data_IF_076334121910
#
_entry.id   IF_076334121910
#
_cell.length_a   1.000
_cell.length_b   1.000
_cell.length_c   1.000
_cell.angle_alpha   90.00
_cell.angle_beta   90.00
_cell.angle_gamma   90.00
#
_symmetry.space_group_name_H-M   'P 1'
#
loop_
_entity.id
_entity.type
_entity.pdbx_description
1 polymer ?
#
# COMPACT_ATOMS: atom_id res chain seq x y z
N UNK A 1 -14.33 -64.42 21.98
CA UNK A 1 -12.79 -63.99 22.85
C UNK A 1 -12.52 -62.29 22.59
N UNK A 2 -12.67 -61.49 23.82
CA UNK A 2 -12.09 -60.02 24.66
C UNK A 2 -11.03 -60.49 24.09
N UNK A 3 -10.56 -59.17 23.90
CA UNK A 3 -9.32 -58.35 23.92
C UNK A 3 -9.20 -57.11 22.56
N UNK A 4 -9.44 -56.06 22.92
CA UNK A 4 -8.49 -54.67 23.45
C UNK A 4 -7.76 -54.03 22.27
N UNK A 5 -8.31 -53.42 22.41
CA UNK A 5 -7.93 -52.12 21.36
C UNK A 5 -6.66 -51.00 22.55
N UNK A 6 -5.62 -50.67 22.17
CA UNK A 6 -4.91 -49.57 22.35
C UNK A 6 -3.61 -49.76 22.23
N UNK A 7 -2.90 -48.42 21.16
CA UNK A 7 -2.28 -47.70 21.28
C UNK A 7 -0.47 -47.57 20.92
N UNK A 8 -0.18 -47.22 20.39
CA UNK A 8 0.98 -46.24 20.49
C UNK A 8 1.20 -45.58 19.44
N UNK A 9 0.85 -43.89 19.56
CA UNK A 9 1.73 -43.08 20.04
C UNK A 9 3.37 -42.86 19.32
N UNK A 10 2.95 -41.47 19.09
CA UNK A 10 4.30 -40.52 18.86
C UNK A 10 4.09 -39.24 18.07
N UNK A 11 4.41 -38.23 17.95
CA UNK A 11 3.90 -36.85 18.25
C UNK A 11 3.57 -35.72 17.10
N UNK A 12 3.46 -34.40 17.47
CA UNK A 12 3.60 -33.47 16.30
C UNK A 12 3.35 -33.14 15.30
N UNK A 13 2.64 -32.14 14.28
CA UNK A 13 2.66 -30.48 14.58
C UNK A 13 0.88 -30.34 14.11
N UNK A 14 0.00 -29.01 15.03
CA UNK A 14 -1.00 -28.82 14.43
C UNK A 14 -0.82 -27.83 12.82
N UNK A 15 -1.30 -28.95 11.95
CA UNK A 15 -1.68 -28.27 10.68
C UNK A 15 -1.78 -26.70 10.44
N UNK A 16 -0.29 -25.80 9.85
CA UNK A 16 -0.63 -24.62 9.89
C UNK A 16 -1.63 -24.09 8.92
N UNK A 17 -2.27 -23.33 9.23
CA UNK A 17 -3.02 -22.32 8.49
C UNK A 17 -2.08 -22.24 7.09
N UNK A 18 -2.11 -22.46 6.06
CA UNK A 18 -0.95 -22.33 4.80
C UNK A 18 -1.90 -21.34 4.23
N UNK A 19 -2.04 -19.99 4.15
CA UNK A 19 -2.84 -19.21 3.17
C UNK A 19 -3.99 -18.09 3.93
N UNK A 20 -3.21 -17.42 5.16
CA UNK A 20 -3.69 -16.43 5.56
C UNK A 20 -2.46 -15.52 5.70
N UNK A 21 -1.63 -15.58 4.31
CA UNK A 21 0.09 -14.36 3.87
C UNK A 21 -0.32 -13.84 2.77
N UNK A 22 -1.51 -13.16 2.40
CA UNK A 22 -1.57 -11.97 1.93
C UNK A 22 -2.15 -10.72 2.69
N UNK A 23 -1.59 -11.06 4.10
CA UNK A 23 -2.09 -10.56 4.74
C UNK A 23 -1.12 -8.94 5.53
N UNK A 24 0.11 -9.72 5.49
CA UNK A 24 1.46 -9.07 5.56
C UNK A 24 2.14 -8.42 4.65
N UNK A 25 1.52 -7.71 3.61
CA UNK A 25 2.00 -6.56 2.39
C UNK A 25 1.34 -5.34 2.55
N UNK A 26 0.04 -5.20 4.07
CA UNK A 26 -0.95 -4.11 4.43
C UNK A 26 -0.27 -3.67 5.58
N UNK A 27 0.86 -3.38 5.95
CA UNK A 27 0.54 -2.87 6.93
C UNK A 27 2.23 -2.26 7.20
N UNK A 28 2.82 -1.60 6.03
CA UNK A 28 4.41 -1.25 5.59
C UNK A 28 4.39 -0.36 4.12
N UNK A 29 3.32 -0.76 3.33
CA UNK A 29 3.42 0.19 2.60
C UNK A 29 2.31 1.48 3.16
N UNK A 30 2.94 2.77 4.08
CA UNK A 30 2.49 3.80 4.40
C UNK A 30 1.88 4.19 3.27
N UNK A 31 0.43 4.38 3.33
CA UNK A 31 -0.38 4.89 2.42
C UNK A 31 -0.24 6.09 2.14
N UNK A 32 1.01 6.17 1.53
CA UNK A 32 1.20 7.38 1.03
C UNK A 32 0.07 8.22 0.34
N UNK A 33 -0.61 9.67 1.73
CA UNK A 33 -1.29 9.73 1.03
C UNK A 33 -1.14 11.78 0.70
N UNK A 34 -1.58 12.08 -0.81
CA UNK A 34 -1.58 13.18 -1.22
C UNK A 34 -3.05 13.97 -0.65
N UNK A 35 -2.45 15.15 0.24
CA UNK A 35 -3.65 16.15 0.79
C UNK A 35 -3.75 17.52 -0.73
N UNK A 36 -4.94 17.56 -1.12
CA UNK A 36 -5.24 18.88 -1.78
C UNK A 36 -4.55 20.28 -1.33
N UNK A 37 -3.63 20.95 -1.53
CA UNK A 37 -3.58 22.10 -0.92
C UNK A 37 -4.54 23.52 -1.05
N UNK A 38 -5.87 22.90 -1.77
CA UNK A 38 -6.56 24.15 -1.85
C UNK A 38 -7.96 23.85 -0.99
N UNK A 39 -8.48 22.56 -0.94
CA UNK A 39 -9.25 22.27 0.03
C UNK A 39 -8.81 21.15 1.29
N UNK A 40 -7.90 20.72 0.94
CA UNK A 40 -7.51 19.77 2.04
C UNK A 40 -7.56 18.19 2.25
N UNK A 41 -8.58 18.24 0.88
CA UNK A 41 -8.53 16.60 0.79
C UNK A 41 -7.97 15.63 0.61
N UNK A 42 -8.04 14.32 1.17
CA UNK A 42 -7.23 13.74 1.60
C UNK A 42 -6.83 12.27 0.33
N UNK A 43 -6.31 12.10 -0.41
CA UNK A 43 -6.49 11.38 -1.41
C UNK A 43 -4.92 10.02 -1.13
N UNK A 44 -5.78 8.96 -1.39
CA UNK A 44 -4.82 7.46 -1.37
C UNK A 44 -4.44 7.78 -2.88
N UNK A 45 -2.94 7.17 -3.12
CA UNK A 45 -2.17 7.11 -4.45
C UNK A 45 -3.09 6.48 -5.31
N UNK A 46 -3.96 5.38 -4.55
CA UNK A 46 -5.01 4.67 -5.66
C UNK A 46 -5.64 5.14 -5.92
N UNK A 47 -6.43 6.56 -5.76
CA UNK A 47 -7.41 6.98 -5.63
C UNK A 47 -7.65 7.97 -7.14
N UNK A 48 -6.53 8.90 -7.04
CA UNK A 48 -5.83 9.50 -7.85
C UNK A 48 -4.52 8.96 -8.75
N UNK A 49 -4.69 9.50 -9.92
CA UNK A 49 -3.37 9.31 -10.64
C UNK A 49 -2.81 10.54 -10.80
N UNK A 50 -1.62 10.32 -10.89
CA UNK A 50 -0.59 11.65 -11.22
C UNK A 50 -0.37 11.69 -12.81
N UNK A 51 -0.02 12.60 -12.87
CA UNK A 51 -0.16 13.06 -14.43
C UNK A 51 1.23 14.30 -14.88
N UNK A 52 1.64 13.94 -15.82
CA UNK A 52 2.89 14.67 -16.09
C UNK A 52 3.14 15.70 -17.08
N UNK A 53 3.46 17.03 -17.28
CA UNK A 53 3.12 17.85 -18.22
C UNK A 53 4.54 18.69 -18.37
N UNK A 54 4.54 19.62 -18.85
CA UNK A 54 5.61 20.44 -18.53
C UNK A 54 5.91 21.22 -17.75
N UNK A 55 5.72 21.35 -16.85
CA UNK A 55 5.75 21.82 -15.25
C UNK A 55 5.86 20.83 -14.63
N UNK A 56 5.57 19.45 -14.78
CA UNK A 56 6.48 18.30 -14.21
C UNK A 56 5.25 17.25 -13.56
N UNK A 57 5.40 17.02 -12.45
CA UNK A 57 4.39 15.78 -11.87
C UNK A 57 3.36 16.76 -11.25
N UNK A 58 2.07 16.43 -11.52
CA UNK A 58 0.57 17.19 -10.46
C UNK A 58 -0.25 15.97 -10.21
N UNK A 59 -1.30 16.10 -9.83
CA UNK A 59 -2.19 15.55 -9.56
C UNK A 59 -3.86 16.78 -9.34
N UNK A 60 -5.10 16.52 -10.40
CA UNK A 60 -5.98 17.30 -9.56
C UNK A 60 -6.61 16.72 -8.61
N UNK A 61 -7.09 17.50 -7.78
CA UNK A 61 -7.79 17.35 -6.97
C UNK A 61 -9.47 16.76 -7.34
N UNK A 62 -10.20 15.42 -7.13
CA UNK A 62 -11.36 15.47 -7.87
C UNK A 62 -12.42 16.05 -7.47
N UNK A 63 -12.21 17.10 -5.82
CA UNK A 63 -13.63 17.94 -5.08
C UNK A 63 -13.34 19.29 -5.22
N UNK A 64 -12.30 19.69 -5.87
CA UNK A 64 -11.99 21.47 -6.25
C UNK A 64 -11.15 21.62 -7.19
N UNK A 65 -11.14 20.94 -8.54
CA UNK A 65 -10.22 20.77 -9.41
C UNK A 65 -8.96 21.51 -9.02
N UNK A 66 -8.32 21.84 -8.09
CA UNK A 66 -7.09 22.28 -8.06
C UNK A 66 -5.73 21.24 -8.32
N UNK A 67 -5.52 22.27 -8.79
CA UNK A 67 -3.87 21.54 -9.51
C UNK A 67 -2.87 21.64 -8.47
N UNK A 68 -2.45 19.88 -8.14
CA UNK A 68 -1.43 19.86 -6.87
C UNK A 68 -0.33 19.23 -7.53
N UNK A 69 1.20 20.22 -7.50
CA UNK A 69 2.26 20.01 -7.87
C UNK A 69 2.80 18.49 -7.06
N UNK A 70 3.55 17.62 -7.74
CA UNK A 70 4.15 16.61 -6.84
C UNK A 70 5.75 17.02 -7.65
N UNK A 71 6.48 16.12 -6.56
CA UNK A 71 7.92 16.15 -6.63
C UNK A 71 8.37 14.76 -6.67
N UNK A 72 8.97 14.63 -7.92
CA UNK A 72 10.25 13.21 -8.30
C UNK A 72 11.09 13.20 -7.94
N UNK A 73 11.50 12.41 -6.49
CA UNK A 73 12.71 12.04 -5.83
C UNK A 73 13.70 11.13 -6.41
N UNK A 74 13.35 10.75 -7.69
CA UNK A 74 14.28 10.01 -8.47
C UNK A 74 13.02 8.53 -8.93
N UNK A 75 13.64 7.76 -9.31
CA UNK A 75 13.15 6.44 -9.27
C UNK A 75 13.11 5.18 -8.74
N UNK A 76 12.51 4.48 -7.86
CA UNK A 76 12.44 3.41 -7.10
C UNK A 76 13.30 2.68 -7.64
N UNK A 77 13.34 0.96 -6.79
CA UNK A 77 13.83 0.00 -7.11
C UNK A 77 13.89 -0.83 -8.56
N UNK A 78 12.25 -0.49 -8.48
CA UNK A 78 11.78 -0.63 -9.96
C UNK A 78 12.05 -0.17 -11.19
N UNK A 79 12.49 1.20 -11.44
CA UNK A 79 13.12 2.06 -12.53
C UNK A 79 11.29 3.21 -12.09
N UNK A 80 10.93 2.98 -11.30
CA UNK A 80 9.17 3.74 -11.30
C UNK A 80 9.35 5.27 -10.82
N UNK A 81 9.23 6.82 -10.79
CA UNK A 81 9.28 7.79 -10.67
C UNK A 81 8.33 7.77 -8.95
N UNK A 82 9.38 8.32 -8.20
CA UNK A 82 8.67 7.96 -6.56
C UNK A 82 8.35 9.32 -6.35
N UNK A 83 6.87 9.74 -6.57
CA UNK A 83 6.34 11.01 -6.40
C UNK A 83 6.13 11.23 -5.16
N UNK A 84 6.54 12.77 -4.59
CA UNK A 84 5.81 12.79 -3.10
C UNK A 84 5.48 14.48 -3.14
N UNK A 85 4.30 14.76 -2.02
CA UNK A 85 4.04 16.01 -2.38
C UNK A 85 5.04 16.75 -1.08
N UNK A 86 5.59 17.66 -1.76
CA UNK A 86 6.10 18.25 -0.46
C UNK A 86 5.28 19.63 0.40
N UNK A 87 5.67 19.35 1.60
CA UNK A 87 4.95 21.27 1.99
C UNK A 87 6.10 22.19 1.91
N UNK A 88 5.17 22.91 1.33
CA UNK A 88 5.70 24.32 0.87
C UNK A 88 5.49 24.98 2.20
N UNK A 89 6.84 25.11 3.18
CA UNK A 89 7.04 25.97 4.16
C UNK A 89 7.40 27.46 3.98
#
# INVERSE_FOLDING_TARGET
MLTSCLKNKSPELPRRPSEATTQAAQTAAEIAMWTCRNCNARFSFNQVEAQIDESGFFFICRDCDYRNNLVNMGPDAAGRPQLIQRDDK
#
